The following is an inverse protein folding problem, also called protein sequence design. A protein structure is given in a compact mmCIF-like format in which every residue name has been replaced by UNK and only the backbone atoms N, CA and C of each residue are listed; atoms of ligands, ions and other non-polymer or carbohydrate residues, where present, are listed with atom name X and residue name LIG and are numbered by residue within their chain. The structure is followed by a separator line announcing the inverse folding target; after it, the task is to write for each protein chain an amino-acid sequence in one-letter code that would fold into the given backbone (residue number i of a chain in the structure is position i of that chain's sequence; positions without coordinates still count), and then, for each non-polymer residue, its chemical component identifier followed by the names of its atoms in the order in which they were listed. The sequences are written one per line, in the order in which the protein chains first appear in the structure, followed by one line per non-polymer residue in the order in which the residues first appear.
data_IF_861786614584
#
_entry.id   IF_861786614584
#
_cell.length_a   1.000
_cell.length_b   1.000
_cell.length_c   1.000
_cell.angle_alpha   90.00
_cell.angle_beta   90.00
_cell.angle_gamma   90.00
#
_symmetry.space_group_name_H-M   'P 1'
#
loop_
_entity.id
_entity.type
_entity.pdbx_description
1 polymer ?
#
# COMPACT_ATOMS: atom_id res chain seq x y z
N UNK A 1 30.86 -1.33 -0.14
CA UNK A 1 29.15 -0.97 0.52
C UNK A 1 28.45 -0.51 0.01
N UNK A 2 27.82 0.35 -0.97
CA UNK A 2 26.85 0.79 -1.61
C UNK A 2 26.03 -0.05 -1.97
N UNK A 3 26.99 -1.18 -3.10
CA UNK A 3 26.73 -2.01 -4.15
C UNK A 3 26.18 -3.03 -3.14
N UNK A 4 26.59 -3.42 -1.87
CA UNK A 4 26.59 -4.49 -1.27
C UNK A 4 24.69 -4.51 -0.92
N UNK A 5 24.49 -3.14 -0.03
CA UNK A 5 22.88 -3.08 0.35
C UNK A 5 21.97 -2.91 -0.25
N UNK A 6 22.12 -2.97 -1.77
CA UNK A 6 21.55 -2.68 -3.03
C UNK A 6 21.32 -3.96 -3.49
N UNK A 7 22.22 -5.30 -3.13
CA UNK A 7 22.57 -6.83 -3.84
C UNK A 7 21.67 -7.27 -2.10
N UNK A 8 21.58 -6.65 -1.44
CA UNK A 8 21.20 -7.38 -0.59
C UNK A 8 19.46 -7.20 0.09
N UNK A 9 19.07 -5.69 -0.48
CA UNK A 9 17.89 -5.56 -0.45
C UNK A 9 17.00 -6.53 -1.96
N UNK A 10 17.56 -6.65 -2.84
CA UNK A 10 17.05 -7.50 -4.21
C UNK A 10 17.15 -8.96 -3.34
N UNK A 11 18.38 -9.53 -2.88
CA UNK A 11 18.65 -10.71 -2.56
C UNK A 11 17.68 -11.37 -1.55
N UNK A 12 17.33 -10.41 -0.26
CA UNK A 12 16.24 -10.71 0.95
C UNK A 12 14.99 -10.75 -0.02
N UNK A 13 14.76 -10.18 -0.70
CA UNK A 13 13.24 -10.10 -1.71
C UNK A 13 13.23 -11.23 -2.70
N UNK A 14 14.56 -11.81 -3.44
CA UNK A 14 14.15 -12.75 -4.27
C UNK A 14 14.36 -14.23 -3.38
N UNK A 15 14.41 -14.64 -2.09
CA UNK A 15 14.19 -15.68 -1.62
C UNK A 15 13.03 -15.78 -0.86
N UNK A 16 12.32 -14.58 -0.91
CA UNK A 16 10.78 -14.83 -0.10
C UNK A 16 9.73 -14.64 -1.19
N UNK A 17 10.42 -14.24 -2.55
CA UNK A 17 8.93 -15.37 -4.09
C UNK A 17 8.58 -16.59 -4.13
N UNK A 18 9.47 -17.66 -3.38
CA UNK A 18 9.15 -18.82 -3.05
C UNK A 18 8.28 -19.44 -2.09
N UNK A 19 7.42 -18.44 -1.31
CA UNK A 19 6.45 -18.97 0.39
C UNK A 19 5.33 -18.34 0.12
N UNK A 20 4.26 -18.10 -0.38
CA UNK A 20 3.51 -17.75 -0.07
C UNK A 20 1.93 -18.47 -0.61
N UNK A 21 1.51 -19.31 0.31
CA UNK A 21 0.40 -20.06 0.59
C UNK A 21 -0.39 -20.14 1.32
N UNK A 22 -1.19 -19.69 2.24
CA UNK A 22 -1.87 -20.23 3.12
C UNK A 22 -2.85 -19.10 3.81
N UNK A 23 -4.32 -19.29 4.52
CA UNK A 23 -5.15 -18.65 5.23
C UNK A 23 -4.88 -17.72 6.16
N UNK A 24 -2.95 -17.95 6.85
CA UNK A 24 -2.86 -17.51 7.93
C UNK A 24 -1.96 -15.69 7.72
N UNK A 25 -1.91 -15.62 6.42
CA UNK A 25 -0.78 -14.57 5.99
C UNK A 25 -1.63 -13.29 5.92
N UNK A 26 -2.89 -13.22 6.03
CA UNK A 26 -3.57 -11.62 5.91
C UNK A 26 -3.13 -10.60 6.62
N UNK A 27 -3.12 -11.15 7.98
CA UNK A 27 -2.77 -9.97 9.06
C UNK A 27 -1.10 -10.17 8.96
N UNK A 28 -0.66 -10.70 8.75
CA UNK A 28 1.02 -10.83 7.92
C UNK A 28 1.13 -9.86 7.34
N UNK A 29 0.45 -9.44 6.26
CA UNK A 29 0.52 -8.80 4.91
C UNK A 29 -0.07 -7.43 5.27
N UNK A 30 -0.87 -6.92 6.71
CA UNK A 30 -1.39 -5.45 6.89
C UNK A 30 -0.32 -5.17 8.09
N UNK A 31 0.33 -6.07 8.40
CA UNK A 31 2.10 -6.09 9.59
C UNK A 31 3.05 -6.41 8.69
N UNK A 32 3.19 -6.98 7.92
CA UNK A 32 3.99 -7.07 6.77
C UNK A 32 3.71 -6.93 4.95
N UNK A 33 4.04 -5.72 4.59
CA UNK A 33 5.08 -5.43 4.00
C UNK A 33 6.40 -5.56 4.90
N UNK A 34 6.87 -6.17 4.40
CA UNK A 34 8.58 -6.75 4.74
C UNK A 34 9.16 -5.50 4.71
N UNK A 35 9.04 -4.20 4.95
CA UNK A 35 9.87 -3.20 5.83
C UNK A 35 11.40 -3.39 6.00
N UNK A 36 12.43 -3.32 4.84
CA UNK A 36 13.73 -3.15 5.57
C UNK A 36 13.63 -2.06 6.54
N UNK A 37 14.15 -2.31 7.60
CA UNK A 37 14.18 -1.41 9.09
C UNK A 37 16.16 -1.29 8.96
N UNK A 38 16.12 0.35 8.28
CA UNK A 38 17.57 1.09 8.64
C UNK A 38 17.44 1.28 10.55
N UNK A 39 18.43 0.67 10.87
CA UNK A 39 19.41 0.88 12.44
C UNK A 39 20.30 1.35 11.92
N UNK A 40 20.58 2.58 12.73
CA UNK A 40 21.86 3.02 12.70
C UNK A 40 22.29 3.32 14.36
N UNK A 41 23.50 2.36 14.76
CA UNK A 41 23.87 2.62 15.96
C UNK A 41 24.75 3.83 16.34
N UNK A 42 25.13 5.05 17.37
CA UNK A 42 26.17 5.90 17.42
C UNK A 42 27.57 5.60 17.45
N UNK A 43 27.88 4.42 17.48
CA UNK A 43 29.09 3.62 17.30
C UNK A 43 29.76 3.94 16.26
N UNK A 44 30.18 4.03 14.93
CA UNK A 44 30.45 3.51 14.06
C UNK A 44 28.76 3.14 12.61
N UNK A 45 28.95 3.54 11.32
CA UNK A 45 28.39 3.01 10.71
C UNK A 45 28.01 1.94 10.07
N UNK A 46 27.72 1.13 10.68
CA UNK A 46 27.20 -0.40 10.27
C UNK A 46 25.65 -0.35 10.05
N UNK A 47 25.12 -0.47 9.13
CA UNK A 47 23.93 -0.26 8.53
C UNK A 47 23.50 -2.35 9.05
N UNK A 48 22.49 -2.26 10.09
CA UNK A 48 21.92 -3.87 9.99
C UNK A 48 20.10 -3.67 9.47
N UNK A 49 20.07 -4.77 9.01
CA UNK A 49 18.82 -4.95 8.49
C UNK A 49 18.68 -5.75 9.63
N UNK A 50 17.54 -5.62 10.39
CA UNK A 50 16.52 -6.35 11.27
C UNK A 50 15.37 -6.86 10.57
N UNK A 51 15.37 -8.19 10.80
CA UNK A 51 13.80 -9.36 10.63
C UNK A 51 13.50 -8.84 12.40
N UNK A 52 12.17 -8.12 12.16
CA UNK A 52 10.77 -8.27 13.02
C UNK A 52 9.96 -8.85 12.55
N UNK A 53 10.25 -10.32 13.60
CA UNK A 53 9.03 -11.72 13.77
C UNK A 53 7.77 -11.21 13.99
N UNK A 54 6.96 -11.33 13.47
CA UNK A 54 5.44 -11.24 14.48
C UNK A 54 5.64 -12.26 15.63
N UNK A 55 4.83 -12.13 17.03
CA UNK A 55 4.99 -13.16 18.17
C UNK A 55 3.63 -13.64 17.87
N UNK A 56 3.02 -14.50 16.95
CA UNK A 56 2.44 -15.35 17.10
C UNK A 56 2.34 -16.29 15.56
N UNK A 57 3.64 -17.17 16.02
CA UNK A 57 3.44 -18.67 14.99
C UNK A 57 4.62 -19.37 15.37
N UNK A 58 4.24 -20.67 15.81
CA UNK A 58 5.17 -21.61 16.50
C UNK A 58 5.41 -22.31 15.20
N UNK A 59 6.39 -22.36 14.21
CA UNK A 59 6.55 -23.65 13.25
C UNK A 59 8.16 -23.88 13.02
N UNK A 60 8.58 -24.61 13.54
CA UNK A 60 10.06 -25.26 13.35
C UNK A 60 9.87 -25.90 11.77
N UNK A 61 10.97 -25.77 11.29
CA UNK A 61 11.27 -26.12 10.28
C UNK A 61 12.54 -25.38 9.36
N UNK A 62 14.05 -25.30 9.45
CA UNK A 62 14.70 -25.72 8.64
C UNK A 62 16.31 -25.49 9.35
N UNK A 63 16.88 -26.43 8.57
CA UNK A 63 18.56 -26.72 9.06
C UNK A 63 19.29 -26.05 8.59
N UNK A 64 20.57 -25.78 9.59
CA UNK A 64 21.55 -24.93 8.80
C UNK A 64 22.69 -26.08 8.14
N UNK A 65 23.31 -25.11 7.62
CA UNK A 65 24.77 -25.51 7.43
C UNK A 65 25.78 -24.58 7.19
N UNK A 66 26.88 -24.83 7.21
CA UNK A 66 27.68 -24.53 9.11
C UNK A 66 28.96 -23.90 9.06
N UNK A 67 29.04 -23.39 10.16
CA UNK A 67 29.61 -22.59 10.77
C UNK A 67 31.10 -23.16 11.52
N UNK A 68 32.03 -22.86 11.76
CA UNK A 68 33.53 -24.16 12.33
C UNK A 68 32.99 -23.49 13.91
N UNK A 69 32.96 -24.68 14.66
CA UNK A 69 33.39 -25.38 15.93
C UNK A 69 34.40 -24.47 16.72
N UNK A 70 33.73 -23.92 17.50
CA UNK A 70 35.30 -23.95 18.92
C UNK A 70 34.74 -24.20 20.23
N UNK A 71 34.74 -25.03 20.66
CA UNK A 71 34.39 -26.04 21.77
C UNK A 71 34.17 -25.39 23.39
N UNK A 72 33.23 -26.04 24.10
CA UNK A 72 33.85 -26.17 25.11
C UNK A 72 32.20 -26.04 26.14
N UNK A 73 32.10 -27.52 26.79
CA UNK A 73 31.14 -27.55 28.49
C UNK A 73 29.81 -27.81 27.78
N UNK A 74 29.29 -29.73 28.36
CA UNK A 74 27.84 -29.46 28.42
C UNK A 74 27.60 -30.50 29.91
N UNK A 75 26.30 -31.06 30.14
CA UNK A 75 25.39 -30.87 30.91
C UNK A 75 24.22 -29.84 31.31
N UNK A 76 22.99 -29.80 32.08
CA UNK A 76 22.19 -31.11 31.87
C UNK A 76 20.68 -30.29 31.65
N UNK A 77 20.03 -30.77 31.00
CA UNK A 77 18.49 -30.69 30.95
C UNK A 77 17.55 -31.18 31.98
N UNK A 78 16.73 -30.54 32.67
CA UNK A 78 15.91 -30.65 33.77
C UNK A 78 14.86 -29.70 33.03
N UNK A 79 13.46 -30.10 32.01
CA UNK A 79 12.11 -29.81 32.23
C UNK A 79 11.34 -29.72 33.56
N UNK A 80 10.97 -28.24 33.34
CA UNK A 80 9.52 -27.85 34.17
C UNK A 80 8.94 -27.38 33.48
N UNK A 81 7.98 -27.85 32.87
CA UNK A 81 6.50 -27.26 32.46
C UNK A 81 6.01 -26.34 33.35
N UNK A 82 6.05 -25.37 33.48
CA UNK A 82 5.26 -24.13 34.00
C UNK A 82 3.71 -23.34 32.80
N UNK A 83 3.13 -24.10 33.43
CA UNK A 83 1.70 -23.67 33.26
C UNK A 83 1.89 -22.21 33.52
N UNK A 84 1.57 -21.50 32.35
CA UNK A 84 0.97 -20.08 32.40
C UNK A 84 -0.09 -19.47 33.44
N UNK A 85 0.07 -18.89 34.21
CA UNK A 85 -0.46 -17.87 35.39
C UNK A 85 -1.65 -17.43 34.56
N UNK A 86 -2.84 -17.22 34.37
CA UNK A 86 -3.59 -16.73 33.65
C UNK A 86 -3.97 -15.16 33.68
N UNK A 87 -2.72 -14.06 34.22
CA UNK A 87 -2.78 -12.67 34.72
C UNK A 87 -1.40 -12.31 34.39
N UNK A 88 -0.38 -13.17 33.67
CA UNK A 88 0.95 -12.39 33.25
C UNK A 88 0.29 -11.30 32.12
N UNK A 89 0.37 -9.91 32.41
CA UNK A 89 0.73 -9.31 31.38
C UNK A 89 1.31 -8.82 30.03
N UNK A 90 0.44 -8.71 29.09
CA UNK A 90 1.17 -8.66 27.48
C UNK A 90 2.63 -8.19 27.93
N UNK A 91 3.88 -8.92 27.02
CA UNK A 91 4.85 -8.68 27.42
C UNK A 91 5.50 -7.02 26.74
N UNK A 92 5.77 -6.29 27.49
CA UNK A 92 5.87 -5.06 26.87
C UNK A 92 6.61 -4.78 25.51
N UNK A 93 6.32 -3.90 24.61
CA UNK A 93 7.07 -3.39 24.05
C UNK A 93 8.10 -3.46 23.87
N UNK A 94 9.40 -3.61 23.10
CA UNK A 94 10.68 -3.10 23.43
C UNK A 94 10.78 -1.38 23.22
N UNK A 95 11.77 -0.97 24.12
CA UNK A 95 12.56 0.08 23.41
C UNK A 95 12.88 0.48 22.21
N UNK A 96 12.62 1.68 21.80
CA UNK A 96 13.57 1.91 20.31
C UNK A 96 14.54 2.81 20.44
N UNK A 97 15.92 2.74 20.64
CA UNK A 97 16.66 4.23 20.84
C UNK A 97 17.17 4.44 19.93
N UNK A 98 17.29 3.84 18.63
CA UNK A 98 18.13 3.75 17.59
C UNK A 98 17.23 5.31 16.61
N UNK A 99 18.36 5.41 15.60
CA UNK A 99 17.16 6.15 14.31
C UNK A 99 16.81 5.37 14.02
N UNK A 100 15.00 5.48 13.12
CA UNK A 100 14.67 4.53 12.67
C UNK A 100 13.99 5.19 11.11
N UNK A 101 14.21 4.61 9.82
CA UNK A 101 13.56 5.21 8.44
C UNK A 101 12.57 3.65 8.13
N UNK A 102 11.07 4.17 8.35
CA UNK A 102 10.57 3.14 7.78
C UNK A 102 8.87 4.16 7.49
N UNK A 103 8.19 3.48 7.33
CA UNK A 103 6.76 3.68 6.96
C UNK A 103 5.79 3.42 8.80
N UNK A 104 5.58 4.33 9.59
CA UNK A 104 5.15 3.87 10.88
C UNK A 104 3.91 3.48 11.13
N UNK A 105 2.98 4.69 10.37
CA UNK A 105 1.74 4.97 10.69
C UNK A 105 1.34 5.51 11.88
N UNK A 106 2.10 6.59 12.11
CA UNK A 106 2.03 6.87 13.58
C UNK A 106 1.33 8.36 13.59
N UNK A 107 1.67 9.21 12.43
CA UNK A 107 1.04 10.50 12.36
C UNK A 107 -0.13 10.76 12.17
N UNK A 108 -0.89 10.22 11.79
CA UNK A 108 -2.39 10.10 11.66
C UNK A 108 -3.03 10.30 12.28
N UNK A 109 -2.82 10.05 13.91
CA UNK A 109 -3.28 9.22 14.79
C UNK A 109 -3.88 8.15 15.04
N UNK A 110 -3.47 7.13 14.34
CA UNK A 110 -3.90 5.67 13.87
C UNK A 110 -4.22 5.39 15.15
N UNK A 111 -4.50 3.92 15.34
CA UNK A 111 -5.12 3.47 16.75
C UNK A 111 -3.39 2.92 17.27
N UNK A 112 -3.08 3.19 18.08
CA UNK A 112 -1.84 2.81 19.08
C UNK A 112 -1.07 3.53 18.92
N UNK A 113 -1.04 5.30 17.95
CA UNK A 113 0.15 5.51 17.69
C UNK A 113 0.76 6.14 18.21
N UNK A 114 0.08 7.18 19.59
CA UNK A 114 0.64 8.13 20.84
C UNK A 114 1.67 6.44 21.27
N UNK A 115 0.95 5.13 22.06
CA UNK A 115 2.15 4.09 22.62
C UNK A 115 3.31 3.69 21.51
N UNK A 116 3.27 3.86 19.83
CA UNK A 116 3.99 3.52 19.30
C UNK A 116 4.94 4.63 19.51
N UNK A 117 4.60 5.83 19.28
CA UNK A 117 5.65 6.99 19.65
C UNK A 117 6.34 7.34 20.60
N UNK A 118 6.16 6.96 22.09
CA UNK A 118 6.60 6.78 22.86
C UNK A 118 7.68 5.79 23.43
N UNK A 119 7.49 4.77 22.44
CA UNK A 119 8.77 3.91 22.70
C UNK A 119 10.08 4.46 21.68
N UNK A 120 9.71 5.34 20.88
CA UNK A 120 10.67 5.94 20.19
C UNK A 120 11.18 7.20 21.48
N UNK A 121 10.53 8.47 21.48
CA UNK A 121 10.58 9.46 22.29
C UNK A 121 11.70 9.07 24.05
N UNK A 122 10.85 7.99 24.68
CA UNK A 122 10.94 7.28 26.28
C UNK A 122 12.66 6.80 26.00
N UNK A 123 13.16 6.17 24.63
CA UNK A 123 14.10 5.13 25.01
C UNK A 123 15.49 6.54 24.24
N UNK A 124 15.07 7.71 23.34
CA UNK A 124 15.56 8.54 23.30
C UNK A 124 16.32 8.39 21.28
N UNK A 125 15.08 7.63 21.32
CA UNK A 125 15.47 7.24 19.62
C UNK A 125 14.81 8.46 18.85
N UNK A 126 15.07 8.36 17.65
CA UNK A 126 14.09 9.29 16.63
C UNK A 126 13.69 8.30 15.11
N UNK A 127 12.04 8.94 14.71
CA UNK A 127 11.66 8.36 13.27
C UNK A 127 11.38 9.18 12.30
N UNK A 128 12.29 8.61 11.02
CA UNK A 128 12.11 9.90 9.97
C UNK A 128 11.07 9.00 9.42
N UNK A 129 9.96 8.98 9.59
CA UNK A 129 8.65 8.49 8.82
C UNK A 129 8.60 8.81 7.22
N UNK A 130 9.35 7.81 6.23
CA UNK A 130 8.97 8.30 4.77
C UNK A 130 7.65 8.18 4.18
N UNK A 131 6.61 8.62 4.96
CA UNK A 131 5.59 9.03 4.69
C UNK A 131 5.49 10.60 4.25
N UNK A 132 5.96 10.81 5.68
CA UNK A 132 6.51 12.70 5.75
C UNK A 132 7.78 12.96 5.12
N UNK A 133 8.48 12.61 5.04
CA UNK A 133 9.99 12.54 3.96
C UNK A 133 9.75 13.94 2.91
N UNK A 134 9.83 15.05 3.25
CA UNK A 134 9.53 16.14 2.07
C UNK A 134 10.40 16.96 1.48
N UNK A 135 10.41 17.69 0.44
CA UNK A 135 10.97 18.29 -0.23
C UNK A 135 11.07 19.96 0.72
N UNK A 136 11.43 21.18 -0.31
CA UNK A 136 11.52 22.47 0.39
C UNK A 136 10.08 23.03 0.08
N UNK A 137 9.40 22.62 -0.69
CA UNK A 137 8.06 22.54 -1.24
C UNK A 137 6.76 21.68 -0.36
N UNK A 138 7.38 20.92 0.46
CA UNK A 138 6.18 20.05 1.56
C UNK A 138 5.69 18.72 0.59
N UNK A 139 6.28 18.51 -1.24
CA UNK A 139 6.33 17.29 -1.82
C UNK A 139 6.74 16.69 -1.09
N UNK A 140 6.21 15.26 -0.91
CA UNK A 140 7.03 13.97 -0.44
C UNK A 140 7.83 12.99 -1.81
N UNK A 141 9.15 13.05 -0.92
CA UNK A 141 10.45 12.79 -1.70
C UNK A 141 10.48 11.75 -2.72
N UNK A 142 9.59 10.80 -2.04
CA UNK A 142 8.91 9.25 -2.83
C UNK A 142 7.59 8.32 -2.41
N UNK A 143 7.22 8.30 -3.25
CA UNK A 143 5.94 7.66 -3.26
C UNK A 143 5.57 6.72 -4.52
N UNK A 144 4.56 5.25 -4.04
CA UNK A 144 4.28 4.68 -5.09
C UNK A 144 3.25 4.49 -5.63
N UNK A 145 2.91 6.04 -6.02
CA UNK A 145 1.82 6.62 -7.09
C UNK A 145 1.43 6.14 -8.25
N UNK A 146 2.73 6.02 -8.83
CA UNK A 146 2.80 5.46 -10.27
C UNK A 146 2.36 4.39 -10.07
N UNK A 147 2.83 3.53 -9.86
CA UNK A 147 2.34 2.08 -9.88
C UNK A 147 1.34 1.17 -9.16
N UNK A 148 0.31 2.16 -8.11
CA UNK A 148 -0.26 2.19 -7.63
C UNK A 148 -1.68 2.50 -8.67
N UNK A 149 -1.58 3.48 -9.37
CA UNK A 149 -2.24 3.99 -10.69
C UNK A 149 -2.60 2.41 -11.80
N UNK A 150 -1.25 2.08 -12.00
CA UNK A 150 -0.95 0.98 -13.04
C UNK A 150 -1.66 -0.14 -12.41
N UNK A 151 -1.34 -0.84 -11.34
CA UNK A 151 -2.28 -2.22 -10.57
C UNK A 151 -3.60 -1.68 -10.55
N UNK A 152 -3.64 -0.74 -10.00
CA UNK A 152 -5.10 -0.42 -10.01
C UNK A 152 -6.27 -0.47 -11.36
N UNK A 153 -5.12 -0.21 -11.76
CA UNK A 153 -6.11 0.16 -13.53
C UNK A 153 -6.29 -0.85 -14.25
N UNK A 154 -5.03 -2.09 -13.80
CA UNK A 154 -4.59 -3.25 -14.37
C UNK A 154 -5.66 -4.40 -13.77
N UNK A 155 -6.24 -4.43 -12.82
CA UNK A 155 -7.37 -4.90 -11.94
C UNK A 155 -8.44 -4.44 -11.80
N UNK A 156 -9.05 -3.12 -12.59
CA UNK A 156 -10.25 -2.90 -12.31
C UNK A 156 -10.56 -3.56 -14.61
N UNK A 157 -9.52 -3.29 -15.10
CA UNK A 157 -9.95 -4.05 -16.72
C UNK A 157 -9.75 -5.66 -16.22
N UNK A 158 -8.80 -6.32 -15.59
CA UNK A 158 -9.78 -7.63 -15.01
C UNK A 158 -10.70 -7.79 -14.86
N UNK A 159 -11.54 -6.98 -13.70
CA UNK A 159 -12.66 -7.31 -13.19
C UNK A 159 -13.63 -6.49 -14.27
N UNK A 160 -13.19 -5.76 -15.21
CA UNK A 160 -14.46 -5.73 -16.00
C UNK A 160 -14.31 -6.79 -17.41
N UNK A 161 -13.27 -7.35 -17.65
CA UNK A 161 -13.36 -8.13 -18.39
C UNK A 161 -13.80 -9.52 -17.56
N UNK A 162 -13.70 -10.03 -16.67
CA UNK A 162 -14.05 -11.14 -15.86
C UNK A 162 -15.74 -10.97 -15.63
N UNK A 163 -16.13 -9.57 -15.64
CA UNK A 163 -17.54 -9.68 -15.27
C UNK A 163 -18.52 -9.91 -16.51
N UNK A 164 -17.86 -9.50 -17.73
CA UNK A 164 -18.46 -9.45 -18.77
C UNK A 164 -18.97 -11.31 -19.40
N UNK A 165 -17.09 -11.74 -19.21
CA UNK A 165 -16.94 -13.37 -19.86
C UNK A 165 -17.68 -14.15 -18.55
N UNK A 166 -17.88 -13.54 -17.37
CA UNK A 166 -18.56 -14.66 -15.93
C UNK A 166 -19.50 -13.87 -15.33
N UNK A 167 -20.72 -13.66 -16.29
CA UNK A 167 -21.59 -12.63 -15.27
C UNK A 167 -21.86 -13.22 -13.86
N UNK A 168 -22.63 -13.15 -12.98
CA UNK A 168 -22.97 -12.99 -11.79
C UNK A 168 -22.06 -13.98 -11.07
N UNK A 169 -20.92 -13.85 -11.43
CA UNK A 169 -19.76 -14.73 -10.39
C UNK A 169 -18.53 -14.24 -10.26
N UNK A 170 -18.37 -13.97 -8.77
CA UNK A 170 -17.78 -13.34 -7.84
C UNK A 170 -15.78 -13.62 -8.79
N UNK A 171 -15.38 -12.41 -8.92
CA UNK A 171 -13.96 -12.46 -9.21
C UNK A 171 -12.83 -13.04 -7.97
N UNK A 172 -12.19 -13.97 -8.34
CA UNK A 172 -12.01 -15.30 -7.56
C UNK A 172 -10.23 -13.88 -6.83
N UNK A 173 -9.18 -14.77 -6.35
CA UNK A 173 -8.22 -14.02 -5.99
C UNK A 173 -7.35 -13.86 -7.47
N UNK A 174 -6.26 -12.48 -7.02
CA UNK A 174 -5.75 -11.88 -7.93
C UNK A 174 -4.42 -12.32 -7.06
N UNK A 175 -2.64 -13.44 -7.97
CA UNK A 175 -1.75 -13.15 -7.72
C UNK A 175 -1.52 -12.01 -7.61
N UNK A 176 0.16 -12.21 -6.99
CA UNK A 176 1.33 -11.17 -7.51
C UNK A 176 1.79 -11.11 -8.40
N UNK A 177 2.37 -10.46 -9.68
CA UNK A 177 3.58 -10.66 -10.63
C UNK A 177 4.37 -10.53 -10.52
N UNK A 178 5.71 -11.37 -11.07
CA UNK A 178 7.20 -11.19 -11.11
C UNK A 178 7.42 -9.93 -12.39
N UNK A 179 6.25 -9.41 -12.83
CA UNK A 179 6.84 -7.86 -13.96
C UNK A 179 5.60 -7.43 -13.75
N UNK A 180 5.70 -5.92 -14.49
CA UNK A 180 4.75 -5.34 -15.00
C UNK A 180 4.20 -5.72 -16.52
N UNK A 181 5.20 -5.94 -17.07
CA UNK A 181 4.68 -6.55 -18.88
C UNK A 181 3.97 -8.05 -18.21
N UNK A 182 4.11 -8.92 -17.29
CA UNK A 182 3.34 -10.18 -17.11
C UNK A 182 2.20 -9.79 -16.95
N UNK A 183 1.81 -8.94 -15.93
CA UNK A 183 0.74 -8.01 -15.75
C UNK A 183 -0.15 -7.90 -16.92
N UNK A 184 0.67 -7.05 -17.29
CA UNK A 184 -0.50 -6.71 -19.00
C UNK A 184 -0.83 -7.66 -19.81
N UNK A 185 0.42 -8.17 -20.21
CA UNK A 185 -0.15 -9.66 -21.24
C UNK A 185 -1.19 -10.45 -20.48
N UNK A 186 -1.38 -10.69 -19.26
CA UNK A 186 -2.87 -10.81 -19.11
C UNK A 186 -3.75 -10.13 -18.97
N UNK A 187 -3.72 -8.44 -18.97
CA UNK A 187 -4.74 -7.93 -19.01
C UNK A 187 -5.21 -7.86 -20.27
N UNK A 188 -3.83 -7.42 -21.36
CA UNK A 188 -4.58 -7.37 -22.31
C UNK A 188 -5.23 -8.86 -23.40
N UNK A 189 -4.86 -9.93 -22.65
CA UNK A 189 -5.81 -11.49 -23.17
C UNK A 189 -7.25 -11.08 -22.54
N UNK A 190 -7.44 -10.59 -21.69
CA UNK A 190 -8.73 -10.89 -20.81
C UNK A 190 -9.49 -9.37 -21.39
N UNK A 191 -8.98 -9.05 -21.60
CA UNK A 191 -9.39 -7.32 -22.52
C UNK A 191 -9.76 -8.06 -23.45
N UNK A 192 -9.18 -8.26 -24.69
CA UNK A 192 -9.38 -8.94 -26.54
C UNK A 192 -10.56 -9.77 -26.06
N UNK A 193 -10.55 -10.99 -24.94
CA UNK A 193 -11.67 -11.90 -25.08
C UNK A 193 -12.88 -10.86 -24.68
N UNK A 194 -12.94 -10.47 -23.64
CA UNK A 194 -13.97 -9.62 -23.59
C UNK A 194 -14.82 -8.30 -24.46
N UNK A 195 -13.69 -8.14 -25.27
CA UNK A 195 -14.17 -7.36 -26.81
C UNK A 195 -15.29 -7.94 -27.74
N UNK A 196 -15.69 -9.31 -27.87
CA UNK A 196 -16.70 -9.86 -28.60
C UNK A 196 -18.56 -9.88 -27.46
N UNK A 197 -18.02 -9.47 -26.16
CA UNK A 197 -18.78 -9.48 -24.89
C UNK A 197 -19.47 -8.02 -25.26
N UNK A 198 -18.73 -7.26 -25.56
CA UNK A 198 -18.79 -6.04 -25.83
C UNK A 198 -18.76 -5.10 -26.99
N UNK A 199 -19.62 -5.62 -27.74
CA UNK A 199 -19.91 -5.55 -29.57
C UNK A 199 -18.46 -4.90 -30.22
N UNK A 200 -17.28 -5.62 -29.82
CA UNK A 200 -16.33 -5.52 -30.30
C UNK A 200 -15.04 -3.98 -29.96
N UNK A 201 -16.08 -3.46 -28.95
CA UNK A 201 -15.47 -2.11 -28.56
C UNK A 201 -14.91 -2.29 -26.93
N UNK A 202 -13.58 -1.71 -26.88
CA UNK A 202 -12.62 -1.12 -25.84
C UNK A 202 -13.66 -0.82 -24.42
N UNK A 203 -13.16 -0.64 -23.20
CA UNK A 203 -14.39 -0.56 -22.39
C UNK A 203 -14.05 1.21 -22.42
N UNK A 204 -14.93 2.03 -22.17
CA UNK A 204 -14.27 3.12 -21.69
C UNK A 204 -14.01 3.79 -20.09
N UNK A 205 -12.74 3.67 -20.23
CA UNK A 205 -12.46 4.35 -18.88
C UNK A 205 -12.42 5.99 -18.54
N UNK A 206 -12.42 6.25 -17.26
CA UNK A 206 -12.42 7.30 -16.69
C UNK A 206 -11.20 7.48 -15.75
N UNK A 207 -10.32 8.33 -15.82
CA UNK A 207 -9.19 7.99 -14.73
C UNK A 207 -9.53 9.96 -14.10
N UNK A 208 -10.04 10.19 -12.98
CA UNK A 208 -9.80 11.01 -12.58
C UNK A 208 -8.34 11.41 -11.65
N UNK A 209 -7.63 12.83 -11.83
CA UNK A 209 -6.53 13.27 -11.44
C UNK A 209 -5.19 12.48 -12.24
N UNK A 210 -5.85 12.66 -13.19
CA UNK A 210 -4.54 11.93 -14.54
C UNK A 210 -3.38 12.35 -14.58
N UNK A 211 -3.48 13.67 -14.28
CA UNK A 211 -1.58 14.88 -14.62
C UNK A 211 -0.86 14.47 -13.16
N UNK A 212 -1.86 13.63 -12.37
CA UNK A 212 -0.73 13.41 -10.76
C UNK A 212 -0.12 11.86 -11.30
N UNK A 213 1.04 11.66 -10.33
CA UNK A 213 1.45 10.12 -10.77
C UNK A 213 0.88 8.88 -10.63
N UNK A 214 -0.03 8.88 -10.06
CA UNK A 214 -1.14 7.77 -9.70
C UNK A 214 -1.94 7.44 -11.29
N UNK A 215 -2.74 9.13 -11.26
CA UNK A 215 -2.96 9.10 -13.03
C UNK A 215 -2.43 9.11 -13.93
N UNK A 216 -1.05 9.33 -14.04
CA UNK A 216 -0.13 8.83 -15.29
C UNK A 216 0.25 7.02 -14.98
N UNK A 217 0.44 6.69 -14.20
CA UNK A 217 0.18 5.43 -14.48
C UNK A 217 -0.65 4.13 -14.80
N UNK A 218 -2.41 5.08 -14.08
CA UNK A 218 -3.23 4.40 -14.54
C UNK A 218 -3.61 4.13 -15.96
N UNK A 219 -3.17 5.81 -16.46
CA UNK A 219 -3.30 6.18 -18.21
C UNK A 219 -2.45 5.36 -18.64
N UNK A 220 -0.92 4.98 -18.68
CA UNK A 220 0.04 4.02 -19.13
C UNK A 220 -0.57 3.15 -19.36
N UNK A 221 -1.13 2.07 -18.10
CA UNK A 221 -1.56 0.62 -17.95
C UNK A 221 -2.69 0.74 -18.86
N UNK A 222 -3.93 1.53 -19.25
CA UNK A 222 -4.95 1.87 -20.17
C UNK A 222 -3.97 1.39 -22.02
N UNK A 223 -2.82 1.97 -22.01
CA UNK A 223 -2.15 2.45 -22.86
C UNK A 223 -1.45 0.83 -23.11
N UNK A 224 -0.71 -0.10 -22.03
CA UNK A 224 0.07 -1.12 -22.30
C UNK A 224 -1.10 -2.16 -22.63
N UNK A 225 -1.95 -1.80 -22.01
CA UNK A 225 -3.29 -3.26 -22.15
C UNK A 225 -4.08 -3.05 -23.89
N UNK A 226 -3.45 -1.52 -24.86
CA UNK A 226 -4.01 -1.68 -25.78
C UNK A 226 -5.30 -1.01 -26.24
N UNK A 227 -5.51 -0.76 -25.21
CA UNK A 227 -6.79 0.42 -25.10
C UNK A 227 -6.15 2.15 -25.66
N UNK A 228 -6.92 2.20 -26.70
CA UNK A 228 -6.77 3.28 -28.08
C UNK A 228 -6.78 4.47 -27.20
N UNK A 229 -6.86 5.56 -27.15
CA UNK A 229 -6.25 6.79 -26.37
C UNK A 229 -7.91 7.49 -26.35
N UNK A 230 -9.06 7.64 -27.25
CA UNK A 230 -10.25 8.02 -27.40
C UNK A 230 -11.04 6.90 -26.30
N UNK A 231 -10.83 6.03 -25.79
CA UNK A 231 -11.64 5.06 -24.74
C UNK A 231 -11.27 5.55 -23.41
N UNK A 232 -10.32 6.39 -23.45
CA UNK A 232 -9.85 6.68 -21.86
C UNK A 232 -9.96 7.98 -21.65
N UNK A 233 -10.86 8.73 -20.64
CA UNK A 233 -10.86 10.13 -20.14
C UNK A 233 -10.06 10.64 -19.11
N UNK A 234 -9.11 11.23 -19.70
CA UNK A 234 -8.32 11.83 -18.68
C UNK A 234 -8.58 13.16 -17.98
N UNK A 235 -9.19 13.16 -16.62
CA UNK A 235 -9.62 14.33 -15.90
C UNK A 235 -8.66 14.89 -14.73
N UNK A 236 -8.65 15.98 -14.90
CA UNK A 236 -8.27 16.52 -13.33
C UNK A 236 -9.13 17.86 -13.06
N UNK A 237 -8.12 19.10 -12.53
CA UNK A 237 -8.89 19.73 -11.74
C UNK A 237 -9.35 20.65 -12.89
N UNK A 238 -9.45 21.16 -14.03
CA UNK A 238 -9.72 21.59 -15.22
C UNK A 238 -11.78 21.29 -14.93
N UNK A 239 -11.85 19.61 -15.47
CA UNK A 239 -12.92 18.85 -15.37
C UNK A 239 -13.66 18.85 -13.95
N UNK A 240 -12.45 18.87 -13.23
CA UNK A 240 -13.20 17.74 -11.57
C UNK A 240 -14.00 19.76 -10.78
N UNK A 241 -13.34 20.70 -11.71
CA UNK A 241 -13.83 22.11 -10.74
C UNK A 241 -15.23 22.21 -10.58
N UNK A 242 -16.08 22.08 -11.72
CA UNK A 242 -16.93 22.25 -11.66
C UNK A 242 -18.27 21.62 -10.52
N UNK A 243 -17.73 20.83 -9.46
CA UNK A 243 -18.03 19.90 -8.70
C UNK A 243 -19.08 19.05 -8.87
N UNK A 244 -19.12 17.45 -8.39
CA UNK A 244 -19.64 16.19 -8.72
C UNK A 244 -21.28 16.51 -8.25
N UNK A 245 -22.42 15.64 -8.46
CA UNK A 245 -22.12 14.06 -9.36
C UNK A 245 -21.14 14.19 -10.67
N UNK A 246 -20.56 13.39 -11.16
CA UNK A 246 -20.36 13.46 -12.71
C UNK A 246 -20.53 12.06 -13.64
N UNK A 247 -21.63 12.67 -14.35
CA UNK A 247 -22.31 11.71 -15.22
C UNK A 247 -21.19 10.95 -16.05
N UNK A 248 -20.47 11.75 -16.30
CA UNK A 248 -19.43 11.22 -17.17
C UNK A 248 -18.44 9.98 -16.58
N UNK A 249 -18.41 9.93 -15.11
CA UNK A 249 -18.64 8.53 -14.44
C UNK A 249 -19.52 7.32 -14.67
N UNK A 250 -20.93 7.69 -14.83
CA UNK A 250 -22.09 6.68 -15.09
C UNK A 250 -21.91 6.26 -16.22
N UNK A 251 -21.49 6.94 -17.44
CA UNK A 251 -21.43 6.60 -18.44
C UNK A 251 -20.03 6.07 -19.41
N UNK A 252 -19.24 5.68 -18.17
CA UNK A 252 -18.13 5.08 -18.82
C UNK A 252 -17.85 3.48 -18.60
N UNK A 253 -17.45 2.92 -18.61
CA UNK A 253 -17.86 1.01 -18.28
C UNK A 253 -16.50 1.26 -16.90
N UNK A 254 -15.43 1.58 -16.91
CA UNK A 254 -14.47 1.52 -16.00
C UNK A 254 -14.38 3.44 -15.30
N UNK A 255 -14.18 3.09 -14.14
CA UNK A 255 -13.77 4.76 -13.06
C UNK A 255 -12.46 4.59 -12.26
N UNK A 256 -11.53 4.86 -12.92
CA UNK A 256 -10.62 4.73 -11.86
C UNK A 256 -10.01 6.46 -11.04
N UNK A 257 -10.36 6.29 -9.41
CA UNK A 257 -10.02 7.35 -9.12
C UNK A 257 -8.64 7.36 -8.16
N UNK A 258 -7.52 8.25 -8.52
CA UNK A 258 -6.69 9.17 -8.47
C UNK A 258 -5.92 10.12 -7.38
N UNK A 259 -7.25 10.49 -7.17
CA UNK A 259 -7.70 11.59 -6.34
C UNK A 259 -7.55 11.43 -5.05
N UNK A 260 -6.76 12.02 -3.66
CA UNK A 260 -7.17 11.63 -2.33
C UNK A 260 -7.70 13.05 -1.99
N UNK A 261 -9.09 13.46 -1.82
CA UNK A 261 -9.95 14.74 -1.12
C UNK A 261 -9.35 14.82 0.12
N UNK A 262 -8.70 15.26 0.90
CA UNK A 262 -8.49 15.70 1.87
C UNK A 262 -9.06 16.63 3.03
N UNK A 263 -8.84 17.31 4.09
CA UNK A 263 -10.15 18.11 5.05
C UNK A 263 -11.04 18.27 4.42
N UNK A 264 -11.02 18.88 3.21
CA UNK A 264 -11.87 20.53 2.37
C UNK A 264 -12.98 19.30 1.91
N UNK A 265 -13.78 19.79 2.52
CA UNK A 265 -15.35 18.95 1.93
C UNK A 265 -15.44 19.06 0.47
N UNK A 266 -15.97 18.16 -0.59
CA UNK A 266 -16.12 18.86 -2.02
C UNK A 266 -17.36 17.77 -1.97
N UNK A 267 -18.04 18.47 -3.02
CA UNK A 267 -19.22 17.35 -3.62
C UNK A 267 -19.00 15.93 -3.99
N UNK A 268 -19.52 14.91 -4.07
CA UNK A 268 -18.83 13.38 -4.27
C UNK A 268 -18.78 13.73 -5.60
N UNK A 269 -18.08 12.92 -6.27
CA UNK A 269 -18.19 12.44 -8.26
C UNK A 269 -19.11 11.32 -7.78
N UNK A 270 -19.49 10.94 -6.86
CA UNK A 270 -20.50 9.88 -7.43
C UNK A 270 -21.44 9.88 -5.86
N UNK A 271 -22.82 9.14 -6.31
CA UNK A 271 -23.74 8.79 -4.81
C UNK A 271 -24.46 7.97 -5.51
N UNK A 272 -25.35 7.54 -5.01
CA UNK A 272 -25.87 6.08 -5.52
C UNK A 272 -26.89 6.37 -6.48
N UNK A 273 -27.64 7.58 -5.90
CA UNK A 273 -28.42 8.56 -6.93
C UNK A 273 -28.02 8.48 -8.53
N UNK A 274 -26.78 9.41 -8.52
CA UNK A 274 -26.27 9.38 -9.97
C UNK A 274 -25.57 7.97 -10.26
N UNK A 275 -25.69 7.22 -9.99
CA UNK A 275 -25.10 5.26 -10.11
C UNK A 275 -26.71 4.46 -10.29
N UNK A 276 -27.79 5.09 -9.94
CA UNK A 276 -28.85 4.72 -9.81
C UNK A 276 -29.96 4.72 -11.32
N UNK A 277 -29.74 4.23 -12.48
CA UNK A 277 -30.08 4.91 -13.51
C UNK A 277 -30.43 3.93 -14.48
N UNK A 278 -31.11 3.53 -15.37
CA UNK A 278 -31.26 3.08 -16.92
C UNK A 278 -30.17 2.53 -17.87
N UNK A 279 -29.09 4.44 -17.80
CA UNK A 279 -28.63 4.16 -19.15
C UNK A 279 -27.16 3.95 -18.41
N UNK A 280 -26.65 3.57 -17.04
CA UNK A 280 -25.37 3.55 -16.01
C UNK A 280 -24.74 2.07 -16.78
N UNK A 281 -23.40 2.38 -17.48
CA UNK A 281 -22.59 1.48 -18.23
C UNK A 281 -21.44 1.29 -16.92
N UNK A 282 -21.11 1.71 -16.35
CA UNK A 282 -20.29 1.67 -15.31
C UNK A 282 -20.38 0.49 -14.51
N UNK A 283 -19.25 -0.20 -14.23
CA UNK A 283 -19.09 -1.62 -13.96
C UNK A 283 -18.27 -1.82 -13.14
N UNK A 284 -17.18 -1.18 -13.12
CA UNK A 284 -16.29 -1.00 -11.84
C UNK A 284 -15.52 0.47 -11.74
N UNK A 285 -15.33 0.45 -10.58
CA UNK A 285 -14.63 1.53 -10.04
C UNK A 285 -13.17 1.07 -9.10
N UNK A 286 -12.35 1.68 -9.71
CA UNK A 286 -10.86 1.72 -8.52
C UNK A 286 -10.67 2.49 -7.88
N UNK A 287 -10.88 2.59 -6.60
CA UNK A 287 -10.63 3.89 -6.35
C UNK A 287 -8.86 3.42 -5.46
N UNK A 288 -8.21 3.80 -6.11
CA UNK A 288 -7.09 3.85 -5.70
C UNK A 288 -6.36 4.88 -4.94
N UNK A 289 -6.87 5.87 -4.33
CA UNK A 289 -7.07 6.94 -3.01
C UNK A 289 -8.18 6.51 -2.05
N UNK A 290 -8.32 5.12 -1.78
CA UNK A 290 -9.54 4.32 -1.32
C UNK A 290 -9.03 5.01 0.27
N UNK A 291 -10.49 5.51 0.99
CA UNK A 291 -10.48 5.66 2.45
C UNK A 291 -12.06 5.79 2.63
N UNK A 292 -12.88 4.33 2.90
CA UNK A 292 -13.97 3.94 3.27
C UNK A 292 -14.61 4.69 4.67
N UNK A 293 -13.47 4.89 5.16
CA UNK A 293 -13.26 5.72 7.06
C UNK A 293 -13.49 7.50 6.48
N UNK A 294 -13.32 8.07 5.71
CA UNK A 294 -13.08 9.25 5.36
C UNK A 294 -14.53 9.92 5.23
N UNK A 295 -14.90 10.61 6.37
CA UNK A 295 -16.25 11.39 6.17
C UNK A 295 -16.20 12.41 4.53
N UNK A 296 -15.31 12.72 3.85
CA UNK A 296 -14.79 13.22 2.76
C UNK A 296 -14.78 12.45 1.58
N UNK A 297 -15.00 11.25 1.33
CA UNK A 297 -14.68 9.92 0.86
C UNK A 297 -15.76 10.69 -0.47
N UNK A 298 -14.43 10.48 -2.11
CA UNK A 298 -15.44 11.62 -3.14
C UNK A 298 -16.78 10.12 -3.99
N UNK A 299 -16.34 8.94 -3.30
CA UNK A 299 -17.27 7.56 -4.02
C UNK A 299 -17.93 6.92 -2.62
N UNK A 300 -18.70 7.72 -1.79
CA UNK A 300 -19.42 7.50 -0.67
C UNK A 300 -20.57 5.95 -1.18
N UNK A 301 -20.34 5.14 -1.89
CA UNK A 301 -21.26 3.88 -2.19
C UNK A 301 -20.33 2.75 -1.35
N UNK A 302 -19.19 2.98 -1.15
CA UNK A 302 -18.79 1.60 -0.45
C UNK A 302 -18.00 1.92 1.36
N UNK A 303 -17.86 0.42 1.97
CA UNK A 303 -18.14 1.07 3.21
C UNK A 303 -16.91 0.18 3.73
N UNK A 304 -16.08 -0.53 3.40
CA UNK A 304 -14.92 -1.17 3.35
C UNK A 304 -13.71 -1.71 2.76
N UNK A 305 -12.81 -1.95 2.74
CA UNK A 305 -11.65 -2.38 1.92
C UNK A 305 -11.67 -3.77 0.98
N UNK A 306 -11.72 -3.99 -0.10
CA UNK A 306 -11.07 -5.04 -0.74
C UNK A 306 -10.00 -5.70 -0.08
N UNK A 307 -9.04 -7.01 -0.85
CA UNK A 307 -8.04 -7.84 -0.60
C UNK A 307 -7.75 -8.08 -2.14
N UNK A 308 -6.70 -8.86 -2.10
CA UNK A 308 -6.05 -9.55 -3.16
C UNK A 308 -6.68 -10.76 -3.15
N UNK A 309 -7.00 -11.31 -2.11
CA UNK A 309 -7.88 -12.77 -2.21
C UNK A 309 -9.45 -12.67 -2.32
N UNK A 310 -10.18 -11.52 -1.98
CA UNK A 310 -11.14 -10.77 -2.77
C UNK A 310 -11.46 -9.21 -3.11
N UNK A 311 -10.99 -9.59 -4.92
CA UNK A 311 -10.41 -8.20 -5.38
C UNK A 311 -11.48 -7.08 -5.39
N UNK A 312 -12.75 -7.99 -5.64
CA UNK A 312 -13.71 -6.61 -5.80
C UNK A 312 -14.47 -6.95 -4.39
N UNK A 313 -15.59 -5.76 -4.30
CA UNK A 313 -16.75 -5.86 -3.29
C UNK A 313 -18.00 -4.86 -3.28
N UNK A 314 -18.85 -5.24 -3.56
CA UNK A 314 -19.81 -4.54 -4.01
C UNK A 314 -20.29 -3.33 -3.54
N UNK A 315 -21.17 -2.46 -3.92
CA UNK A 315 -21.70 -1.42 -3.30
C UNK A 315 -22.65 -1.67 -2.25
N UNK A 316 -22.14 -0.56 -0.97
CA UNK A 316 -23.04 -0.47 -0.15
C UNK A 316 -24.42 -0.60 0.25
N UNK A 317 -25.18 -0.80 -1.21
CA UNK A 317 -26.61 0.11 -1.38
C UNK A 317 -26.84 -0.22 -2.08
N UNK A 318 -28.02 -0.43 -2.65
CA UNK A 318 -28.62 -1.10 -4.28
C UNK A 318 -28.72 0.06 -5.50
N UNK A 319 -28.57 -0.62 -6.14
CA UNK A 319 -28.19 0.67 -6.94
C UNK A 319 -28.61 -0.21 -9.03
N UNK A 320 -29.67 0.25 -9.33
CA UNK A 320 -30.01 0.01 -10.70
C UNK A 320 -28.98 -0.08 -11.89
N UNK A 321 -29.24 -0.88 -12.33
CA UNK A 321 -28.30 -1.09 -13.63
C UNK A 321 -27.56 -2.30 -13.63
N UNK A 322 -26.01 -2.27 -14.28
CA UNK A 322 -25.41 -3.48 -14.60
C UNK A 322 -24.85 -4.07 -12.86
N UNK A 323 -24.32 -5.00 -12.74
CA UNK A 323 -23.53 -5.02 -11.39
C UNK A 323 -22.62 -4.24 -10.82
N UNK A 324 -22.55 -3.31 -10.14
CA UNK A 324 -21.02 -2.74 -9.91
C UNK A 324 -20.35 -3.22 -8.96
N UNK A 325 -18.87 -3.30 -9.12
CA UNK A 325 -17.69 -3.74 -8.48
C UNK A 325 -16.53 -2.67 -8.06
N UNK A 326 -16.61 -2.96 -6.65
CA UNK A 326 -15.42 -1.89 -6.20
C UNK A 326 -14.25 -2.26 -5.63
N UNK A 327 -13.25 -1.91 -6.40
CA UNK A 327 -11.23 -2.36 -5.50
C UNK A 327 -11.01 -1.12 -5.17
N UNK A 328 -11.08 -1.37 -3.70
CA UNK A 328 -10.99 -0.28 -2.90
C UNK A 328 -9.25 -1.38 -2.05
N UNK A 329 -8.35 -1.76 -2.50
CA UNK A 329 -6.99 -2.10 -1.90
C UNK A 329 -6.06 -0.90 -1.53
N UNK A 330 -5.57 -1.00 -0.71
CA UNK A 330 -4.83 0.20 -0.14
C UNK A 330 -3.28 -0.21 -0.09
N UNK A 331 -3.07 -1.19 -1.15
CA UNK A 331 -1.02 -1.96 -1.21
C UNK A 331 -1.56 -2.35 -2.49
N UNK A 332 -2.19 -1.53 -3.15
CA UNK A 332 -2.27 -1.91 -4.69
C UNK A 332 -0.33 -1.95 -5.97
N UNK A 333 0.55 -1.16 -5.16
CA UNK A 333 1.67 -1.62 -5.42
C UNK A 333 2.49 -2.83 -5.45
N UNK A 334 1.78 -3.39 -4.37
CA UNK A 334 2.64 -4.74 -4.11
C UNK A 334 2.23 -5.76 -5.45
N UNK A 335 0.73 -5.66 -6.08
CA UNK A 335 0.37 -6.19 -7.18
C UNK A 335 2.16 -6.18 -8.24
N UNK A 336 2.45 -5.77 -8.10
CA UNK A 336 4.01 -5.66 -9.24
C UNK A 336 5.25 -4.93 -8.34
N UNK A 337 5.66 -5.87 -7.37
CA UNK A 337 6.35 -5.49 -6.29
C UNK A 337 7.68 -4.99 -6.79
N UNK A 338 8.73 -5.40 -7.38
CA UNK A 338 10.12 -5.32 -8.08
C UNK A 338 10.10 -3.79 -8.28
N UNK A 339 9.73 -3.37 -10.02
CA UNK A 339 9.06 -2.32 -10.04
C UNK A 339 8.67 -0.99 -9.18
N UNK A 340 7.86 -1.74 -8.49
CA UNK A 340 7.28 -0.31 -7.70
C UNK A 340 8.32 0.01 -6.48
N UNK A 341 9.27 -0.89 -5.91
CA UNK A 341 9.97 -0.91 -5.09
C UNK A 341 11.35 -0.15 -5.79
N UNK A 342 11.50 -0.34 -7.12
CA UNK A 342 12.56 0.21 -7.98
C UNK A 342 12.55 1.14 -8.29
N UNK A 343 11.62 1.59 -8.62
CA UNK A 343 10.84 3.10 -8.70
C UNK A 343 11.19 3.81 -7.38
N UNK A 344 10.14 3.12 -6.07
CA UNK A 344 10.25 4.24 -4.90
C UNK A 344 11.64 3.93 -4.19
N UNK A 345 12.68 2.95 -4.71
CA UNK A 345 14.00 3.02 -4.05
C UNK A 345 15.03 4.10 -5.17
N UNK A 346 14.78 4.40 -6.24
CA UNK A 346 15.31 5.60 -7.23
C UNK A 346 14.89 7.03 -6.78
N UNK A 347 13.79 7.07 -6.45
CA UNK A 347 13.21 8.44 -5.67
C UNK A 347 13.59 8.53 -4.24
N UNK A 348 13.95 7.43 -4.09
CA UNK A 348 14.26 7.78 -2.31
C UNK A 348 15.71 8.16 -2.34
N UNK A 349 16.76 7.56 -3.02
CA UNK A 349 17.97 7.58 -3.65
C UNK A 349 18.62 9.06 -3.01
N UNK A 350 18.37 10.05 -3.76
CA UNK A 350 18.62 11.30 -3.12
C UNK A 350 18.94 11.64 -1.69
N UNK A 351 18.00 11.28 -1.05
CA UNK A 351 17.83 12.10 0.20
C UNK A 351 18.83 11.02 1.11
N UNK A 352 18.55 10.08 1.15
CA UNK A 352 19.69 8.96 1.50
C UNK A 352 21.17 9.20 1.55
N UNK A 353 21.61 9.88 -0.11
CA UNK A 353 23.15 10.00 -0.22
C UNK A 353 22.98 11.44 1.13
N UNK A 354 22.16 12.02 1.46
CA UNK A 354 22.50 13.37 2.22
C UNK A 354 22.57 12.65 4.05
N UNK A 355 22.14 11.89 4.29
CA UNK A 355 21.82 11.14 5.08
C UNK A 355 22.92 11.54 6.38
N UNK A 356 24.48 11.47 5.77
CA UNK A 356 25.69 11.92 6.70
C UNK A 356 25.36 13.37 7.05
N UNK A 357 24.80 13.93 6.53
CA UNK A 357 24.01 15.66 6.45
C UNK A 357 23.40 15.43 7.49
N UNK A 358 22.55 14.88 7.90
CA UNK A 358 21.16 14.57 8.98
C UNK A 358 21.08 15.83 9.54
N UNK A 359 22.03 16.35 9.86
CA UNK A 359 22.09 17.38 10.93
C UNK A 359 21.57 18.74 10.01
N UNK A 360 22.26 19.04 8.80
CA UNK A 360 22.26 20.41 8.40
C UNK A 360 20.55 20.16 8.07
N UNK A 361 20.27 21.80 7.37
CA UNK A 361 19.06 22.18 7.00
C UNK A 361 18.82 20.99 5.78
N UNK A 362 17.52 20.75 6.17
CA UNK A 362 17.63 19.88 4.64
C UNK A 362 16.03 18.45 4.90
N UNK A 363 16.07 18.04 3.88
CA UNK A 363 14.89 16.81 4.24
C UNK A 363 14.90 15.86 5.53
N UNK A 364 15.91 15.61 6.17
CA UNK A 364 16.01 15.06 7.29
C UNK A 364 15.61 15.74 8.67
N UNK A 365 15.67 17.10 8.59
CA UNK A 365 16.09 18.08 9.72
C UNK A 365 14.65 18.08 9.52
N UNK A 366 13.40 18.54 8.46
CA UNK A 366 12.27 18.64 8.32
C UNK A 366 11.75 17.48 9.09
N UNK A 367 12.12 16.06 7.87
CA UNK A 367 11.50 15.21 8.87
C UNK A 367 11.41 14.97 10.75
N UNK A 368 13.28 15.08 11.18
CA UNK A 368 12.93 15.44 12.55
C UNK A 368 11.78 16.54 13.25
N UNK A 369 11.67 17.69 12.82
CA UNK A 369 10.73 18.90 13.10
C UNK A 369 9.48 18.16 13.45
N UNK A 370 8.86 17.05 12.17
CA UNK A 370 8.18 16.58 12.43
C UNK A 370 7.68 15.43 13.56
N UNK A 371 8.40 14.63 13.24
CA UNK A 371 8.23 13.82 14.85
C UNK A 371 8.43 14.59 16.11
N UNK A 372 9.41 15.07 15.71
CA UNK A 372 9.51 16.05 17.12
C UNK A 372 8.24 16.34 17.83
N UNK A 373 7.35 17.33 16.48
CA UNK A 373 5.77 17.98 16.76
C UNK A 373 4.63 16.98 16.91
N UNK A 374 5.16 15.78 16.45
CA UNK A 374 4.24 14.59 16.85
C UNK A 374 4.28 14.12 18.50
N UNK A 375 5.62 13.94 18.49
CA UNK A 375 5.52 13.57 20.07
C UNK A 375 5.46 14.63 21.16
N UNK A 376 5.10 15.87 20.78
CA UNK A 376 4.23 16.73 21.31
C UNK A 376 3.12 16.81 21.83
N UNK A 377 2.29 15.96 20.70
CA UNK A 377 1.03 15.61 21.07
C UNK A 377 0.43 14.23 21.99
N UNK A 378 1.97 13.79 22.24
CA UNK A 378 1.56 12.50 22.93
C UNK A 378 0.59 13.03 24.14
N UNK A 379 -0.40 12.45 24.68
CA UNK A 379 -1.01 12.50 26.07
C UNK A 379 -0.25 12.33 26.93
N UNK A 380 -0.37 13.28 28.24
CA UNK A 380 -0.02 12.98 29.45
C UNK A 380 -0.16 11.53 29.92
N UNK A 381 0.85 10.91 30.85
CA UNK A 381 0.28 9.62 31.12
C UNK A 381 0.27 8.23 30.49
N UNK A 382 0.66 8.83 28.74
CA UNK A 382 0.61 7.65 27.78
C UNK A 382 1.89 6.65 28.18
N UNK A 383 1.98 5.89 28.83
CA UNK A 383 3.01 4.58 29.11
C UNK A 383 2.72 3.95 27.64
N UNK A 384 4.15 3.10 27.86
CA UNK A 384 4.04 2.14 26.90
C UNK A 384 3.64 0.71 27.17
N UNK A 385 2.52 0.77 28.58
CA UNK A 385 2.10 0.12 29.10
C UNK A 385 0.71 0.25 28.61
N UNK A 386 -0.29 -0.69 27.68
CA UNK A 386 -1.62 -1.25 28.39
C UNK A 386 -1.83 -2.23 27.09
#
# INVERSE_FOLDING_TARGET
MLLLLLLSLLLFWQSNSQTITGEADERAVKSSSRQGVLDMSSASPALQLGEFGDKTTNTTHHSPLPRPIVSGGAAEKKNHLKIPNPLSPAPESPPLPHSYIHFAHVFKRQHGWAKELSRFSNAGGLLYDLEFLTDENGRRVAAFGYWAGYAGTALALLAWAHQLLRPGTAQGPVPVFDSASALVDLVRSAVNEALAANEGQFPRVIVIGALGRCGTGAVECCEAAGLPAESVLRWDMAETSKGGPFREVAESDIFVNCVYLGAHRVPPFVTFESLSGPGRRLRVICDVSCDPNSENNPIPVYASYSSFQSPTIPASGHLDGPELRIIAIDYLPTLVAREASDEYSSLLLPALLTLDRRDDEGVWKRAERTYRARVAEIPEGTSPAS
#
